data_IF_270700360886
#
_entry.id   IF_270700360886
#
_cell.length_a   1.000
_cell.length_b   1.000
_cell.length_c   1.000
_cell.angle_alpha   90.00
_cell.angle_beta   90.00
_cell.angle_gamma   90.00
#
_symmetry.space_group_name_H-M   'P 1'
#
loop_
_entity.id
_entity.type
_entity.pdbx_description
1 polymer ?
#
# COMPACT_ATOMS: atom_id res chain seq x y z
N UNK A 1 -51.15 -26.21 10.96
CA UNK A 1 -50.53 -26.25 9.74
C UNK A 1 -50.22 -24.89 9.59
N UNK A 2 -49.98 -23.74 9.97
CA UNK A 2 -49.73 -22.18 10.22
C UNK A 2 -48.19 -21.88 10.95
N UNK A 3 -48.42 -22.68 11.90
CA UNK A 3 -46.92 -22.34 12.73
C UNK A 3 -45.84 -23.63 11.94
N UNK A 4 -46.22 -24.44 11.53
CA UNK A 4 -45.40 -25.36 10.81
C UNK A 4 -45.03 -24.68 9.74
N UNK A 5 -45.41 -24.06 9.24
CA UNK A 5 -44.77 -23.45 8.33
C UNK A 5 -43.87 -21.85 9.02
N UNK A 6 -44.38 -21.61 9.67
CA UNK A 6 -43.71 -20.62 10.37
C UNK A 6 -42.05 -20.55 11.12
N UNK A 7 -42.27 -22.08 11.40
CA UNK A 7 -41.33 -22.80 11.99
C UNK A 7 -39.76 -23.13 11.14
N UNK A 8 -40.29 -23.90 9.67
CA UNK A 8 -39.97 -24.17 8.73
C UNK A 8 -39.51 -22.58 8.05
N UNK A 9 -39.60 -21.58 7.95
CA UNK A 9 -39.14 -20.25 7.31
C UNK A 9 -38.39 -19.45 8.66
N UNK A 10 -38.45 -19.64 9.54
CA UNK A 10 -37.73 -19.30 10.81
C UNK A 10 -36.54 -20.27 10.99
N UNK A 11 -36.16 -21.63 10.79
CA UNK A 11 -35.13 -22.59 10.73
C UNK A 11 -34.22 -22.30 9.39
N UNK A 12 -35.04 -21.84 8.08
CA UNK A 12 -34.43 -21.81 6.57
C UNK A 12 -33.60 -20.02 7.54
N UNK A 13 -34.48 -19.36 7.54
CA UNK A 13 -33.86 -17.63 7.59
C UNK A 13 -32.03 -17.70 8.63
N UNK A 14 -32.45 -18.94 10.28
CA UNK A 14 -31.16 -18.70 10.99
C UNK A 14 -30.31 -19.45 10.00
N UNK A 15 -30.46 -20.59 9.27
CA UNK A 15 -29.39 -20.82 8.47
C UNK A 15 -29.07 -20.05 7.47
N UNK A 16 -29.06 -19.22 6.68
CA UNK A 16 -29.06 -17.76 5.69
C UNK A 16 -27.98 -17.75 6.45
N UNK A 17 -28.32 -16.86 8.12
CA UNK A 17 -27.37 -16.19 8.59
C UNK A 17 -26.00 -16.66 9.66
N UNK A 18 -26.59 -18.44 9.41
CA UNK A 18 -25.42 -19.14 10.09
C UNK A 18 -24.62 -18.78 8.66
N UNK A 19 -24.83 -19.13 7.62
CA UNK A 19 -24.13 -19.20 6.47
C UNK A 19 -22.96 -18.12 5.76
N UNK A 20 -24.20 -16.52 5.96
CA UNK A 20 -23.58 -15.45 5.89
C UNK A 20 -22.25 -15.22 7.03
N UNK A 21 -22.34 -15.30 7.96
CA UNK A 21 -21.44 -15.62 9.08
C UNK A 21 -19.71 -16.10 9.00
N UNK A 22 -20.57 -17.26 8.55
CA UNK A 22 -18.99 -17.69 7.95
C UNK A 22 -17.84 -17.39 6.47
N UNK A 23 -19.06 -17.27 5.56
CA UNK A 23 -18.64 -16.50 5.01
C UNK A 23 -17.71 -15.20 4.90
N UNK A 24 -18.09 -14.65 5.91
CA UNK A 24 -17.47 -12.88 6.39
C UNK A 24 -15.62 -13.26 7.07
N UNK A 25 -15.77 -14.31 7.81
CA UNK A 25 -14.65 -14.98 8.14
C UNK A 25 -13.44 -15.41 7.61
N UNK A 26 -14.01 -15.53 6.71
CA UNK A 26 -13.28 -16.46 5.36
C UNK A 26 -12.56 -15.45 3.99
N UNK A 27 -13.24 -14.14 4.26
CA UNK A 27 -11.91 -13.11 3.41
C UNK A 27 -10.62 -12.73 3.66
N UNK A 28 -9.99 -13.45 2.91
CA UNK A 28 -8.36 -13.07 2.97
C UNK A 28 -8.81 -11.36 3.03
N UNK A 29 -7.63 -11.00 4.30
CA UNK A 29 -7.36 -9.48 4.60
C UNK A 29 -7.35 -8.92 3.49
N UNK A 30 -7.78 -7.75 3.55
CA UNK A 30 -7.63 -6.72 2.19
C UNK A 30 -6.86 -6.03 3.05
N UNK A 31 -5.42 -5.86 1.84
CA UNK A 31 -4.30 -5.40 2.34
C UNK A 31 -4.78 -3.94 2.48
N UNK A 32 -4.71 -3.42 3.72
CA UNK A 32 -5.03 -1.79 3.74
C UNK A 32 -4.11 -0.96 2.88
N UNK A 33 -4.88 -0.33 1.93
CA UNK A 33 -3.85 0.43 0.80
C UNK A 33 -3.15 1.09 1.56
N UNK A 34 -1.96 1.89 1.80
CA UNK A 34 -0.93 1.62 2.36
C UNK A 34 -0.88 3.45 3.58
N UNK A 35 -0.95 3.23 4.47
CA UNK A 35 -0.70 4.13 5.85
C UNK A 35 0.86 5.61 4.57
N UNK A 36 0.73 6.47 4.14
CA UNK A 36 1.71 6.93 3.71
C UNK A 36 2.39 7.60 4.60
N UNK A 37 3.66 6.98 4.80
CA UNK A 37 4.99 7.34 5.49
C UNK A 37 5.79 7.75 5.01
N UNK A 38 5.98 9.22 5.25
CA UNK A 38 7.45 10.51 5.23
C UNK A 38 8.80 9.43 5.72
N UNK A 39 9.51 9.11 4.27
CA UNK A 39 10.74 8.70 4.23
C UNK A 39 11.97 9.33 4.52
N UNK A 40 11.36 10.80 3.63
CA UNK A 40 13.02 11.48 3.75
C UNK A 40 12.87 12.69 4.71
N UNK A 41 13.38 12.79 6.15
CA UNK A 41 12.39 13.95 6.96
C UNK A 41 13.74 15.14 6.88
N UNK A 42 14.42 15.11 5.65
CA UNK A 42 14.93 16.13 5.59
C UNK A 42 15.49 16.61 4.29
N UNK A 43 14.75 17.44 2.78
CA UNK A 43 15.02 17.67 2.02
C UNK A 43 15.40 19.06 2.50
N UNK A 44 16.69 19.58 1.83
CA UNK A 44 16.86 21.41 2.22
C UNK A 44 15.66 21.99 1.62
N UNK A 45 15.27 22.94 2.19
CA UNK A 45 14.55 23.67 1.29
C UNK A 45 15.87 24.23 0.38
N UNK A 46 15.23 24.43 -0.71
CA UNK A 46 15.83 24.48 -2.28
C UNK A 46 15.98 23.15 -2.73
N UNK A 47 16.03 21.69 -2.75
CA UNK A 47 16.04 20.49 -3.22
C UNK A 47 14.89 20.43 -4.23
N UNK A 48 14.77 21.20 -5.49
CA UNK A 48 14.08 20.89 -6.52
C UNK A 48 14.61 19.29 -6.83
N UNK A 49 13.54 18.33 -6.41
CA UNK A 49 12.80 17.42 -7.13
C UNK A 49 12.27 17.19 -8.58
N UNK A 50 13.10 16.84 -9.12
CA UNK A 50 12.35 16.93 -10.64
C UNK A 50 11.64 15.36 -11.11
N UNK A 51 12.07 14.90 -11.02
CA UNK A 51 11.75 12.85 -11.31
C UNK A 51 12.20 11.75 -10.01
N UNK A 52 11.33 11.07 -10.02
CA UNK A 52 11.63 9.79 -9.28
C UNK A 52 10.71 8.35 -10.22
N UNK A 53 11.64 7.22 -10.41
CA UNK A 53 11.44 5.78 -11.20
C UNK A 53 12.03 4.91 -10.24
N UNK A 54 11.20 3.90 -10.67
CA UNK A 54 11.51 2.80 -10.00
C UNK A 54 11.68 1.77 -11.63
N UNK A 55 13.24 1.33 -11.14
CA UNK A 55 13.71 0.00 -12.65
C UNK A 55 12.54 -1.24 -12.16
N UNK A 56 12.32 -1.40 -11.18
CA UNK A 56 11.83 -3.00 -10.46
C UNK A 56 11.54 -2.27 -9.11
N UNK A 57 11.13 -3.95 -8.54
CA UNK A 57 10.33 -3.39 -7.11
C UNK A 57 11.17 -3.21 -5.94
N UNK A 58 12.79 -3.40 -6.05
CA UNK A 58 13.71 -2.97 -5.08
C UNK A 58 14.07 -1.62 -5.52
N UNK A 59 14.75 -1.77 -7.07
CA UNK A 59 15.56 -0.44 -7.74
C UNK A 59 15.32 0.39 -8.01
N UNK A 60 15.38 1.16 -7.33
CA UNK A 60 14.61 3.15 -7.82
C UNK A 60 15.72 4.13 -7.74
N UNK A 61 15.27 5.25 -8.48
CA UNK A 61 16.07 6.52 -7.91
C UNK A 61 15.37 7.78 -7.58
N UNK A 62 15.81 8.91 -7.55
CA UNK A 62 14.71 10.22 -7.66
C UNK A 62 16.16 11.31 -7.81
N UNK A 63 15.79 12.23 -8.19
CA UNK A 63 16.94 13.41 -8.02
C UNK A 63 16.61 14.86 -8.61
N UNK A 64 16.95 15.69 -8.77
CA UNK A 64 16.82 17.61 -9.46
C UNK A 64 17.49 17.82 -10.10
N UNK A 65 17.69 18.99 -10.09
CA UNK A 65 18.26 20.09 -11.02
C UNK A 65 19.80 20.35 -10.19
N UNK A 66 20.43 21.09 -11.13
CA UNK A 66 21.78 21.41 -10.40
C UNK A 66 22.47 21.26 -9.69
N UNK A 67 23.28 21.76 -9.18
CA UNK A 67 24.93 21.32 -8.21
C UNK A 67 24.12 21.23 -7.20
N UNK A 68 22.89 21.36 -6.40
CA UNK A 68 22.22 21.04 -5.41
C UNK A 68 21.24 19.54 -5.24
N UNK A 69 20.80 19.11 -6.83
CA UNK A 69 19.79 17.86 -7.05
C UNK A 69 20.72 17.13 -7.47
N UNK A 70 21.15 16.27 -6.76
CA UNK A 70 22.14 14.79 -6.49
C UNK A 70 21.60 13.72 -6.73
N UNK A 71 21.48 12.95 -7.42
CA UNK A 71 20.62 11.57 -7.43
C UNK A 71 20.71 10.89 -6.35
N UNK A 72 19.25 10.13 -5.71
CA UNK A 72 19.73 9.22 -4.45
C UNK A 72 18.76 8.28 -5.56
N UNK A 73 19.53 6.87 -5.22
CA UNK A 73 19.04 5.34 -5.59
C UNK A 73 18.36 4.47 -4.07
N UNK A 74 17.65 3.77 -4.14
CA UNK A 74 17.30 2.55 -3.55
C UNK A 74 17.81 1.63 -4.10
N UNK A 75 17.71 0.18 -3.17
CA UNK A 75 17.85 -0.68 -3.43
C UNK A 75 17.20 -2.01 -3.00
N UNK A 76 16.56 -1.39 -1.93
CA UNK A 76 15.43 -1.87 -0.95
C UNK A 76 13.86 -1.68 -0.97
N UNK A 77 13.26 -1.20 -2.36
CA UNK A 77 12.17 -0.94 -2.87
C UNK A 77 11.39 0.50 -2.15
N UNK A 78 12.57 1.69 -1.88
CA UNK A 78 12.37 2.85 -1.38
C UNK A 78 12.36 2.45 0.00
N UNK A 79 12.68 1.98 0.74
CA UNK A 79 12.67 1.97 2.42
C UNK A 79 14.00 3.15 2.98
N UNK A 80 15.33 2.80 2.25
CA UNK A 80 16.40 3.71 2.32
C UNK A 80 16.63 4.21 0.99
N UNK A 81 17.18 5.16 1.06
CA UNK A 81 18.04 6.20 -0.05
C UNK A 81 19.23 6.53 0.38
N UNK A 82 20.17 6.05 -0.84
CA UNK A 82 21.63 6.51 -0.65
C UNK A 82 21.79 8.16 -1.67
N UNK A 83 22.38 8.77 -1.05
CA UNK A 83 23.11 9.65 -2.38
C UNK A 83 23.93 8.91 -2.97
N UNK A 84 24.11 9.25 -4.58
CA UNK A 84 24.86 9.13 -5.53
C UNK A 84 26.04 9.80 -5.24
N UNK A 85 27.41 9.41 -6.01
CA UNK A 85 28.60 10.28 -5.52
C UNK A 85 28.99 10.96 -7.19
N UNK A 86 28.01 10.53 -8.14
CA UNK A 86 28.01 11.38 -9.33
C UNK A 86 26.72 10.95 -9.72
N UNK A 87 25.66 12.29 -10.50
CA UNK A 87 25.03 12.19 -11.22
C UNK A 87 25.19 12.67 -12.37
N UNK A 88 25.14 11.94 -13.76
CA UNK A 88 25.86 11.59 -14.58
C UNK A 88 25.43 12.74 -15.72
N UNK A 89 24.96 13.83 -15.20
CA UNK A 89 24.86 15.32 -16.10
C UNK A 89 25.28 16.33 -15.57
#
# INVERSE_FOLDING_TARGET
MKHVRFIILLGMMVSVLAASCVLAAAQPAQKSQGQWKVILPKTNAGDKIRMAAFLNENFGFWGGAGDVGKAHYTTDGGKTWTTADSSGG
#
